data_IF_304967646401
#
_entry.id   IF_304967646401
#
_cell.length_a   1.000
_cell.length_b   1.000
_cell.length_c   1.000
_cell.angle_alpha   90.00
_cell.angle_beta   90.00
_cell.angle_gamma   90.00
#
_symmetry.space_group_name_H-M   'P 1'
#
loop_
_entity.id
_entity.type
_entity.pdbx_description
1 polymer ?
#
# COMPACT_ATOMS: atom_id res chain seq x y z
N UNK A 1 5.80 -11.35 -37.78
CA UNK A 1 4.59 -10.43 -37.13
C UNK A 1 4.64 -11.08 -35.91
N UNK A 2 5.49 -9.86 -34.81
CA UNK A 2 5.52 -10.09 -33.78
C UNK A 2 5.09 -9.01 -32.61
N UNK A 3 3.89 -9.15 -32.25
CA UNK A 3 3.83 -7.51 -31.85
C UNK A 3 3.75 -8.26 -30.32
N UNK A 4 4.95 -7.89 -29.71
CA UNK A 4 4.59 -7.97 -28.12
C UNK A 4 3.99 -6.50 -27.47
N UNK A 5 2.91 -7.19 -27.38
CA UNK A 5 1.67 -5.98 -26.52
C UNK A 5 2.69 -5.84 -24.94
N UNK A 6 3.56 -5.30 -24.52
CA UNK A 6 3.87 -4.73 -22.97
C UNK A 6 2.70 -3.48 -23.13
N UNK A 7 1.64 -4.23 -22.03
CA UNK A 7 0.85 -3.39 -21.65
C UNK A 7 1.90 -3.15 -20.23
N UNK A 8 2.55 -1.95 -20.46
CA UNK A 8 3.20 -1.06 -19.22
C UNK A 8 1.91 -0.09 -18.67
N UNK A 9 0.97 -0.79 -17.66
CA UNK A 9 0.48 0.20 -17.05
C UNK A 9 0.89 0.38 -15.58
N UNK A 10 2.11 0.13 -15.55
CA UNK A 10 2.67 0.55 -14.66
C UNK A 10 2.50 2.05 -13.71
N UNK A 11 1.51 1.48 -12.37
CA UNK A 11 1.42 2.95 -12.06
C UNK A 11 1.34 2.79 -10.46
N UNK A 12 1.73 4.24 -10.11
CA UNK A 12 1.78 4.48 -8.44
C UNK A 12 0.50 4.98 -8.13
N UNK A 13 -0.48 4.42 -7.25
CA UNK A 13 -1.54 5.23 -6.52
C UNK A 13 -1.16 5.58 -5.24
N UNK A 14 -1.77 6.91 -4.56
CA UNK A 14 -1.04 7.48 -3.37
C UNK A 14 -2.74 7.19 -2.54
N UNK A 15 -2.79 6.63 -1.29
CA UNK A 15 -3.33 6.68 -0.59
C UNK A 15 -3.13 7.58 0.85
N UNK A 16 -3.80 8.39 1.36
CA UNK A 16 -2.95 9.46 2.58
C UNK A 16 -3.86 8.93 3.50
N UNK A 17 -3.85 8.69 5.04
CA UNK A 17 -4.14 8.26 6.07
C UNK A 17 -4.01 9.75 6.79
N UNK A 18 -5.39 10.11 7.94
CA UNK A 18 -5.43 11.25 8.32
C UNK A 18 -5.87 10.86 9.71
N UNK A 19 -4.91 11.47 10.65
CA UNK A 19 -6.29 11.54 11.87
C UNK A 19 -7.39 11.14 12.27
N UNK A 20 -8.12 10.20 13.13
CA UNK A 20 -9.57 10.48 13.36
C UNK A 20 -10.41 10.19 12.09
N UNK A 21 -9.37 9.72 10.60
CA UNK A 21 -10.20 9.58 9.45
C UNK A 21 -11.17 8.17 9.55
N UNK A 22 -11.93 7.80 9.46
CA UNK A 22 -12.65 6.29 9.10
C UNK A 22 -12.81 6.42 7.61
N UNK A 23 -12.18 5.29 7.02
CA UNK A 23 -12.76 4.91 5.73
C UNK A 23 -13.22 2.99 5.49
N UNK A 24 -13.41 3.03 6.78
CA UNK A 24 -14.10 1.50 6.03
C UNK A 24 -14.96 0.80 5.23
N UNK A 25 -15.96 2.56 4.74
CA UNK A 25 -16.87 2.34 3.66
C UNK A 25 -16.52 2.71 2.59
N UNK A 26 -14.84 3.17 2.17
CA UNK A 26 -14.14 3.70 1.03
C UNK A 26 -13.57 2.51 0.36
N UNK A 27 -14.13 2.10 -1.14
CA UNK A 27 -13.36 1.07 -1.67
C UNK A 27 -12.73 1.89 -2.38
N UNK A 28 -11.21 1.60 -1.97
CA UNK A 28 -9.83 1.64 -2.88
C UNK A 28 -9.49 0.78 -4.12
N UNK A 29 -9.86 0.76 -5.41
CA UNK A 29 -9.87 0.16 -6.63
C UNK A 29 -8.06 0.34 -7.01
N UNK A 30 -7.48 -1.28 -7.42
CA UNK A 30 -6.04 -1.12 -7.89
C UNK A 30 -6.62 -2.22 -9.55
N UNK A 31 -5.40 -1.77 -10.47
CA UNK A 31 -5.46 -2.72 -11.33
C UNK A 31 -3.96 -3.57 -10.96
N UNK A 32 -4.14 -4.61 -11.76
CA UNK A 32 -2.83 -5.79 -11.79
C UNK A 32 -2.14 -4.92 -12.18
N UNK A 33 -0.56 -4.45 -12.13
CA UNK A 33 0.60 -4.26 -11.88
C UNK A 33 0.45 -2.55 -11.50
N UNK A 34 -0.05 -2.14 -10.70
CA UNK A 34 -0.26 -0.77 -9.94
C UNK A 34 0.43 -0.89 -8.38
N UNK A 35 0.53 -0.13 -7.98
CA UNK A 35 1.37 -0.48 -6.38
C UNK A 35 0.82 1.05 -5.78
N UNK A 36 0.10 0.91 -4.60
CA UNK A 36 -0.57 1.30 -3.90
C UNK A 36 0.57 1.96 -2.54
N UNK A 37 1.06 2.98 -2.38
CA UNK A 37 1.81 3.91 -1.39
C UNK A 37 0.85 4.15 -0.31
N UNK A 38 0.50 4.02 0.95
CA UNK A 38 0.15 4.72 2.18
C UNK A 38 1.11 5.73 2.83
N UNK A 39 0.67 6.53 2.89
CA UNK A 39 1.30 7.67 3.24
C UNK A 39 0.50 8.12 4.50
N UNK A 40 1.14 9.27 5.41
CA UNK A 40 0.70 9.67 6.51
C UNK A 40 0.92 11.34 6.15
N UNK A 41 -0.73 11.97 6.66
CA UNK A 41 -1.31 12.76 6.69
C UNK A 41 0.10 14.19 7.96
N UNK A 42 0.37 14.98 7.31
CA UNK A 42 1.22 15.87 8.75
C UNK A 42 0.71 15.72 9.83
N UNK A 43 -0.66 15.38 10.15
CA UNK A 43 -1.09 15.42 11.60
C UNK A 43 -0.74 14.02 11.98
N UNK A 44 -0.43 13.06 11.14
CA UNK A 44 -0.29 11.91 11.70
C UNK A 44 1.11 11.45 11.50
N UNK A 45 1.91 11.94 11.07
CA UNK A 45 3.04 11.73 10.98
C UNK A 45 4.10 11.74 12.15
N UNK A 46 3.87 12.41 12.98
CA UNK A 46 4.41 12.46 14.56
C UNK A 46 3.94 11.45 15.17
N UNK A 47 3.14 10.29 15.28
CA UNK A 47 2.75 9.40 15.36
C UNK A 47 3.28 8.44 14.83
N UNK A 48 3.67 6.65 15.83
CA UNK A 48 4.21 5.85 15.91
C UNK A 48 2.76 4.93 15.21
N UNK A 49 2.46 4.70 13.82
CA UNK A 49 1.53 4.07 13.25
C UNK A 49 2.16 2.95 12.72
N UNK A 50 1.30 2.08 12.59
CA UNK A 50 1.56 0.58 12.21
C UNK A 50 0.29 -0.24 11.29
N UNK A 51 0.81 -0.50 10.20
CA UNK A 51 0.17 -0.66 9.30
C UNK A 51 0.02 -2.31 9.19
N UNK A 52 -1.46 -2.78 8.84
CA UNK A 52 -1.38 -4.40 8.81
C UNK A 52 -2.43 -4.63 7.63
N UNK A 53 -2.70 -5.52 6.64
CA UNK A 53 -2.98 -6.21 5.37
C UNK A 53 -3.12 -7.69 5.62
N UNK A 54 -4.57 -7.80 5.38
CA UNK A 54 -4.91 -9.46 4.71
C UNK A 54 -4.50 -9.72 3.22
N UNK A 55 -4.49 -8.58 2.38
CA UNK A 55 -3.32 -9.24 1.28
C UNK A 55 -2.39 -9.73 1.62
N UNK A 56 -2.05 -10.38 0.02
CA UNK A 56 -1.23 -11.44 0.14
C UNK A 56 0.10 -10.62 -0.30
N UNK A 57 1.27 -10.72 0.21
CA UNK A 57 2.30 -10.11 0.12
C UNK A 57 3.33 -10.79 -0.83
N UNK A 58 3.28 -12.20 -0.89
CA UNK A 58 3.56 -12.87 -2.13
C UNK A 58 3.18 -13.66 -3.03
N UNK A 59 3.14 -14.23 -4.11
CA UNK A 59 1.98 -14.98 -5.04
C UNK A 59 1.79 -16.04 -5.09
N UNK A 60 2.89 -16.65 -4.28
CA UNK A 60 2.98 -18.18 -3.38
C UNK A 60 2.03 -18.15 -2.00
N UNK A 61 1.52 -17.29 -1.45
CA UNK A 61 0.33 -16.99 -0.07
C UNK A 61 -0.30 -17.38 -0.43
N UNK A 62 -1.18 -18.36 0.57
CA UNK A 62 -2.32 -18.55 0.70
C UNK A 62 -3.00 -16.98 1.24
N UNK A 63 -4.54 -16.80 0.27
CA UNK A 63 -4.86 -15.73 1.65
C UNK A 63 -6.04 -16.04 2.18
N UNK A 64 -5.86 -15.63 3.58
CA UNK A 64 -6.38 -15.88 4.47
C UNK A 64 -6.99 -14.52 5.19
N UNK A 65 -8.54 -14.54 5.15
CA UNK A 65 -9.28 -13.61 5.57
C UNK A 65 -9.15 -12.82 6.66
N UNK A 66 -8.44 -13.73 7.54
CA UNK A 66 -8.40 -13.05 9.02
C UNK A 66 -7.04 -12.80 9.37
N UNK A 67 -6.34 -13.18 8.72
CA UNK A 67 -4.54 -12.85 8.94
C UNK A 67 -4.55 -11.71 8.17
N UNK A 68 -2.95 -11.36 9.27
CA UNK A 68 -3.03 -9.64 8.89
C UNK A 68 -1.81 -9.57 8.84
N UNK A 69 -0.58 -8.75 8.19
CA UNK A 69 0.62 -8.73 7.98
C UNK A 69 1.01 -7.05 8.17
N UNK A 70 1.99 -6.59 8.97
CA UNK A 70 2.71 -5.91 9.19
C UNK A 70 3.37 -5.14 7.86
N UNK A 71 3.28 -4.41 7.51
CA UNK A 71 3.42 -3.47 6.27
C UNK A 71 4.78 -2.57 6.57
N UNK A 72 5.79 -2.50 6.39
CA UNK A 72 6.91 -2.05 6.68
C UNK A 72 7.20 -0.53 5.81
N UNK A 73 7.38 0.62 7.46
CA UNK A 73 7.74 1.96 6.36
C UNK A 73 8.85 2.03 5.52
N UNK A 74 8.90 2.71 4.75
CA UNK A 74 9.86 3.00 3.82
C UNK A 74 9.85 4.39 4.11
N UNK A 75 11.51 5.14 4.33
CA UNK A 75 11.91 6.09 3.94
C UNK A 75 12.78 6.79 3.13
N UNK A 76 12.23 7.69 2.14
CA UNK A 76 12.82 7.93 0.80
C UNK A 76 14.09 8.92 1.11
N UNK A 77 13.53 9.80 2.11
CA UNK A 77 14.39 10.64 2.59
C UNK A 77 16.22 10.16 3.25
N UNK A 78 16.82 10.57 2.26
CA UNK A 78 18.28 9.69 3.40
C UNK A 78 18.94 10.50 4.41
N UNK A 79 17.81 11.69 5.08
CA UNK A 79 18.16 12.45 6.03
C UNK A 79 17.43 12.05 7.48
N UNK A 80 18.27 11.26 8.41
CA UNK A 80 18.39 10.75 9.83
C UNK A 80 17.57 11.41 10.89
N UNK A 81 16.70 12.65 10.27
CA UNK A 81 15.90 12.86 11.33
C UNK A 81 14.42 13.53 10.74
N UNK A 82 14.01 13.03 9.09
CA UNK A 82 13.25 13.83 8.49
C UNK A 82 12.44 12.52 8.33
N UNK A 83 11.38 11.81 8.85
CA UNK A 83 10.66 10.45 8.15
C UNK A 83 9.26 11.19 8.51
N UNK A 84 8.88 12.55 7.58
CA UNK A 84 7.55 12.82 7.62
C UNK A 84 6.74 12.35 6.21
N UNK A 85 7.87 12.09 5.35
CA UNK A 85 7.36 11.04 3.80
C UNK A 85 7.35 10.16 3.89
N UNK A 86 7.33 9.10 4.95
CA UNK A 86 7.32 7.87 4.89
C UNK A 86 6.39 7.30 4.72
N UNK A 87 6.37 5.93 4.21
CA UNK A 87 5.31 5.38 3.33
C UNK A 87 5.64 3.93 3.30
N UNK A 88 4.11 3.23 3.39
CA UNK A 88 4.25 1.84 3.05
C UNK A 88 4.03 1.54 1.75
N UNK A 89 4.63 0.32 1.06
CA UNK A 89 3.81 0.00 -0.28
C UNK A 89 3.02 -1.60 0.07
N UNK A 90 2.12 -1.12 -0.78
CA UNK A 90 1.16 -2.25 -1.11
C UNK A 90 0.82 -2.76 -2.60
N UNK A 91 1.36 -3.78 -3.12
CA UNK A 91 1.46 -4.38 -4.43
C UNK A 91 0.39 -5.83 -4.59
N UNK A 92 -0.79 -5.66 -5.25
CA UNK A 92 -1.41 -6.82 -5.26
C UNK A 92 -0.87 -7.62 -6.11
N UNK A 93 -0.78 -8.66 -5.67
CA UNK A 93 0.19 -9.77 -6.07
C UNK A 93 -1.33 -10.92 -6.94
N UNK A 94 -2.75 -10.84 -5.84
CA UNK A 94 -3.68 -11.59 -5.77
C UNK A 94 -5.14 -10.40 -6.44
N UNK A 95 -6.23 -11.19 -7.41
CA UNK A 95 -7.29 -10.38 -7.56
C UNK A 95 -7.87 -10.50 -6.27
N UNK A 96 -8.61 -9.66 -5.94
CA UNK A 96 -9.53 -9.68 -4.82
C UNK A 96 -9.79 -8.46 -4.03
N UNK A 97 -10.81 -9.13 -2.94
CA UNK A 97 -10.82 -7.80 -1.74
C UNK A 97 -10.04 -7.98 -0.82
N UNK A 98 -9.32 -7.04 -0.40
CA UNK A 98 -8.18 -6.78 1.00
C UNK A 98 -8.63 -5.64 1.81
N UNK A 99 -8.03 -5.79 3.04
CA UNK A 99 -8.01 -5.12 4.22
C UNK A 99 -6.86 -4.21 4.36
N UNK A 100 -6.88 -2.89 4.85
CA UNK A 100 -5.23 -2.74 5.60
C UNK A 100 -5.59 -1.88 6.93
#
# INVERSE_FOLDING_TARGET
>A
MSTTNHSTDEQVRVLVLNEGEDKSDELYRLKKGWTLQIKLSANLSWRKVRIFTNACLNEEDQFERNSYHELKWIYPSSGRYDDSDRYVVLSCCKSGSFHY
#
